data_IF_356204175072
#
_entry.id   IF_356204175072
#
_cell.length_a   1.000
_cell.length_b   1.000
_cell.length_c   1.000
_cell.angle_alpha   90.00
_cell.angle_beta   90.00
_cell.angle_gamma   90.00
#
_symmetry.space_group_name_H-M   'P 1'
#
loop_
_entity.id
_entity.type
_entity.pdbx_description
1 polymer ?
#
# COMPACT_ATOMS: atom_id res chain seq x y z
N UNK A 1 19.10 -34.23 -4.56
CA UNK A 1 19.13 -33.42 -5.48
C UNK A 1 17.95 -32.86 -5.82
N UNK A 2 16.85 -32.32 -5.28
CA UNK A 2 15.28 -32.28 -6.28
C UNK A 2 15.06 -30.56 -5.99
N UNK A 3 14.73 -29.69 -6.57
CA UNK A 3 15.65 -28.31 -6.98
C UNK A 3 14.30 -27.37 -5.99
N UNK A 4 14.72 -26.67 -5.46
CA UNK A 4 14.17 -25.20 -4.76
C UNK A 4 13.24 -24.72 -6.00
N UNK A 5 12.27 -25.33 -6.78
CA UNK A 5 11.57 -24.53 -6.93
C UNK A 5 10.50 -23.59 -6.41
N UNK A 6 11.26 -22.31 -5.84
CA UNK A 6 10.80 -21.09 -5.67
C UNK A 6 9.83 -20.58 -6.91
N UNK A 7 8.52 -20.81 -6.95
CA UNK A 7 8.34 -20.03 -7.72
C UNK A 7 8.72 -18.47 -7.79
N UNK A 8 9.56 -18.25 -9.34
CA UNK A 8 9.80 -17.35 -9.85
C UNK A 8 8.43 -16.54 -9.63
N UNK A 9 7.87 -15.78 -9.77
CA UNK A 9 6.36 -15.09 -9.57
C UNK A 9 6.61 -14.71 -10.29
N UNK A 10 5.13 -14.54 -11.48
CA UNK A 10 5.48 -13.88 -12.73
C UNK A 10 4.96 -12.74 -12.80
N UNK A 11 5.01 -12.15 -11.34
CA UNK A 11 5.46 -10.48 -11.32
C UNK A 11 6.21 -10.38 -11.99
N UNK A 12 7.59 -10.81 -11.61
CA UNK A 12 8.84 -10.40 -11.71
C UNK A 12 9.10 -10.82 -13.67
N UNK A 13 8.44 -11.04 -14.52
CA UNK A 13 8.00 -11.65 -15.64
C UNK A 13 7.38 -10.84 -16.48
N UNK A 14 6.61 -9.82 -15.98
CA UNK A 14 5.83 -8.69 -16.31
C UNK A 14 6.19 -7.62 -17.14
N UNK A 15 5.72 -7.01 -17.97
CA UNK A 15 7.01 -5.76 -18.45
C UNK A 15 7.02 -4.85 -17.71
N UNK A 16 7.60 -3.85 -16.64
CA UNK A 16 7.66 -2.60 -16.45
C UNK A 16 7.91 -1.17 -17.03
N UNK A 17 7.77 -1.54 -18.38
CA UNK A 17 8.36 -0.50 -19.57
C UNK A 17 6.98 -0.43 -20.33
N UNK A 18 5.83 -1.52 -20.98
CA UNK A 18 5.19 -0.93 -21.20
C UNK A 18 3.65 -1.27 -20.53
N UNK A 19 2.67 -0.81 -21.65
CA UNK A 19 1.18 -1.38 -21.36
C UNK A 19 0.95 -2.19 -21.71
N UNK A 20 0.56 -3.34 -20.59
CA UNK A 20 0.25 -4.48 -21.22
C UNK A 20 -1.54 -5.20 -20.41
N UNK A 21 -2.13 -6.37 -20.87
CA UNK A 21 -3.09 -6.18 -20.52
C UNK A 21 -3.12 -7.54 -19.32
N UNK A 22 -3.09 -7.78 -18.32
CA UNK A 22 -3.73 -9.25 -18.15
C UNK A 22 -4.85 -10.03 -17.79
N UNK A 23 -4.71 -11.13 -17.97
CA UNK A 23 -5.81 -12.34 -18.13
C UNK A 23 -5.66 -13.33 -17.46
N UNK A 24 -6.89 -14.11 -17.15
CA UNK A 24 -6.38 -15.03 -16.17
C UNK A 24 -6.63 -15.08 -14.45
N UNK A 25 -6.75 -14.01 -13.94
CA UNK A 25 -6.86 -13.43 -13.15
C UNK A 25 -7.48 -12.12 -12.98
N UNK A 26 -8.78 -12.13 -11.91
CA UNK A 26 -9.53 -10.83 -11.80
C UNK A 26 -8.78 -10.11 -10.82
N UNK A 27 -9.06 -9.02 -10.95
CA UNK A 27 -8.52 -7.56 -9.73
C UNK A 27 -8.29 -7.98 -8.60
N UNK A 28 -9.94 -8.55 -8.14
CA UNK A 28 -9.58 -9.03 -6.52
C UNK A 28 -8.75 -9.85 -6.18
N UNK A 29 -8.62 -10.82 -7.24
CA UNK A 29 -7.09 -11.98 -6.99
C UNK A 29 -5.67 -11.51 -7.12
N UNK A 30 -5.58 -10.48 -8.15
CA UNK A 30 -4.34 -10.06 -8.37
C UNK A 30 -4.26 -9.49 -7.17
N UNK A 31 -5.01 -8.23 -6.85
CA UNK A 31 -4.95 -7.41 -5.40
C UNK A 31 -4.59 -8.34 -4.07
N UNK A 32 -4.91 -9.25 -3.89
CA UNK A 32 -4.91 -10.59 -2.96
C UNK A 32 -3.30 -11.25 -3.10
N UNK A 33 -2.92 -11.03 -4.47
CA UNK A 33 -1.63 -11.73 -4.57
C UNK A 33 -0.57 -11.34 -4.38
N UNK A 34 -1.11 -9.44 -4.20
CA UNK A 34 -0.05 -8.84 -3.99
C UNK A 34 0.01 -8.17 -2.46
N UNK A 35 -0.80 -9.27 -1.57
CA UNK A 35 -0.50 -8.84 0.16
C UNK A 35 -0.35 -9.60 0.41
N UNK A 36 1.37 -10.37 0.91
CA UNK A 36 1.79 -9.63 1.61
C UNK A 36 2.43 -9.07 0.14
N UNK A 37 3.12 -7.73 -0.49
CA UNK A 37 3.88 -7.94 -1.93
C UNK A 37 4.91 -8.27 -1.87
N UNK A 38 4.81 -9.50 -2.94
CA UNK A 38 6.19 -10.43 -3.48
C UNK A 38 7.79 -9.81 -3.41
N UNK A 39 8.16 -10.39 -3.55
CA UNK A 39 9.89 -10.42 -3.25
C UNK A 39 10.08 -9.64 -4.68
N UNK A 40 10.01 -10.57 -5.86
CA UNK A 40 10.03 -10.16 -7.13
C UNK A 40 9.40 -9.58 -7.80
N UNK A 41 7.89 -8.79 -7.11
CA UNK A 41 7.13 -7.80 -7.62
C UNK A 41 7.95 -6.63 -7.49
N UNK A 42 7.12 -5.39 -8.80
CA UNK A 42 7.76 -4.18 -8.75
C UNK A 42 6.90 -3.40 -7.27
N UNK A 43 6.99 -2.09 -7.06
CA UNK A 43 6.31 -1.49 -6.46
C UNK A 43 4.59 -1.09 -7.43
N UNK A 44 3.64 -2.20 -6.62
CA UNK A 44 2.28 -2.27 -7.23
C UNK A 44 1.24 -0.91 -6.55
N UNK A 45 0.82 -0.36 -7.73
CA UNK A 45 -0.36 0.76 -7.26
C UNK A 45 -1.65 0.25 -8.22
N UNK A 46 -2.37 -0.11 -7.29
CA UNK A 46 -3.81 -0.13 -7.62
C UNK A 46 -4.62 1.16 -8.03
N UNK A 47 -5.19 1.35 -9.35
CA UNK A 47 -6.50 2.58 -9.56
C UNK A 47 -7.51 2.08 -10.13
N UNK A 48 -8.60 2.23 -9.90
CA UNK A 48 -9.82 2.01 -10.00
C UNK A 48 -10.38 2.72 -11.08
N UNK A 49 -10.34 2.66 -11.93
CA UNK A 49 -11.44 3.81 -12.76
C UNK A 49 -12.59 3.81 -12.72
N UNK A 50 -13.41 4.92 -12.41
CA UNK A 50 -14.53 5.08 -12.08
C UNK A 50 -15.17 5.87 -13.27
N UNK A 51 -16.34 5.48 -13.56
CA UNK A 51 -17.25 6.38 -14.85
C UNK A 51 -16.87 8.12 -14.62
N UNK A 52 -16.04 8.56 -15.32
CA UNK A 52 -15.76 9.88 -15.24
C UNK A 52 -16.75 10.65 -15.67
N UNK A 53 -17.46 11.78 -15.17
CA UNK A 53 -18.09 12.84 -15.53
C UNK A 53 -17.42 13.58 -17.01
N UNK A 54 -16.30 13.72 -17.52
CA UNK A 54 -15.73 13.83 -18.61
C UNK A 54 -14.37 12.60 -18.89
N UNK A 55 -14.91 12.12 -20.20
CA UNK A 55 -14.16 10.99 -20.99
C UNK A 55 -13.24 11.50 -21.73
N UNK A 56 -12.59 12.64 -21.38
CA UNK A 56 -11.16 12.75 -21.77
C UNK A 56 -9.99 12.13 -21.14
N UNK A 57 -8.76 12.09 -21.86
CA UNK A 57 -7.60 10.94 -21.32
C UNK A 57 -7.26 12.20 -20.45
N UNK A 58 -6.83 13.00 -20.46
CA UNK A 58 -6.14 14.35 -20.24
C UNK A 58 -6.40 14.06 -18.44
N UNK A 59 -7.76 14.19 -18.13
CA UNK A 59 -8.83 14.11 -16.84
C UNK A 59 -8.25 12.94 -16.32
N UNK A 60 -8.02 11.57 -16.72
CA UNK A 60 -7.71 10.20 -16.28
C UNK A 60 -6.61 10.52 -15.79
N UNK A 61 -5.65 10.80 -16.32
CA UNK A 61 -4.26 11.31 -16.52
C UNK A 61 -4.17 11.98 -15.26
N UNK A 62 -4.39 13.54 -14.97
CA UNK A 62 -4.74 13.79 -14.39
C UNK A 62 -5.15 13.48 -12.59
N UNK A 63 -6.10 12.85 -12.91
CA UNK A 63 -6.61 11.84 -11.70
C UNK A 63 -5.70 10.89 -11.30
N UNK A 64 -5.19 9.94 -12.26
CA UNK A 64 -4.33 9.26 -11.47
C UNK A 64 -3.42 9.93 -10.83
N UNK A 65 -2.51 10.86 -11.86
CA UNK A 65 -1.03 11.61 -11.06
C UNK A 65 -1.42 12.06 -9.92
N UNK A 66 -2.12 12.96 -9.63
CA UNK A 66 -2.95 13.47 -8.39
C UNK A 66 -2.73 12.25 -7.35
N UNK A 67 -3.74 11.15 -7.37
CA UNK A 67 -3.68 10.05 -6.54
C UNK A 67 -2.50 9.42 -6.40
N UNK A 68 -1.30 9.12 -7.16
CA UNK A 68 0.26 8.90 -6.98
C UNK A 68 0.96 9.96 -6.09
N UNK A 69 0.55 11.27 -6.27
CA UNK A 69 0.90 12.61 -5.92
C UNK A 69 1.02 12.50 -3.92
N UNK A 70 -0.77 12.07 -3.93
CA UNK A 70 -0.95 12.16 -2.61
C UNK A 70 -0.79 10.81 -1.89
N UNK A 71 -0.39 9.61 -2.87
CA UNK A 71 0.42 8.45 -1.89
C UNK A 71 1.61 8.99 -2.09
N UNK A 72 2.52 9.52 -2.74
CA UNK A 72 3.69 9.84 -2.63
C UNK A 72 3.86 10.33 -0.99
N UNK A 73 3.17 11.71 -1.04
CA UNK A 73 3.14 12.96 0.07
C UNK A 73 2.81 12.05 1.30
N UNK A 74 2.27 10.85 1.18
CA UNK A 74 1.83 10.06 2.24
C UNK A 74 2.88 8.88 3.09
N UNK A 75 3.49 8.82 1.74
CA UNK A 75 4.71 7.74 1.64
C UNK A 75 6.19 8.54 2.09
N UNK A 76 5.96 9.78 2.27
CA UNK A 76 7.90 10.99 2.76
C UNK A 76 8.59 10.15 4.03
N UNK A 77 7.75 9.04 5.43
CA UNK A 77 8.48 8.85 6.19
C UNK A 77 9.50 7.74 5.03
N UNK A 78 9.19 7.03 4.25
CA UNK A 78 9.96 5.56 3.95
C UNK A 78 10.48 5.93 2.52
N UNK A 79 10.02 6.82 1.76
CA UNK A 79 11.52 7.70 0.54
C UNK A 79 12.22 8.51 1.41
N UNK A 80 12.03 8.68 2.42
CA UNK A 80 13.16 10.31 3.31
C UNK A 80 13.57 9.80 4.42
N UNK A 81 14.04 8.95 5.16
CA UNK A 81 14.37 8.32 6.15
C UNK A 81 14.77 9.39 6.99
N UNK A 82 16.12 9.96 6.43
CA UNK A 82 16.67 11.11 7.34
C UNK A 82 15.76 11.85 8.02
N UNK A 83 14.85 12.18 7.58
CA UNK A 83 13.73 13.39 8.03
C UNK A 83 12.78 12.74 8.94
N UNK A 84 13.29 12.02 10.16
CA UNK A 84 11.93 11.83 11.56
C UNK A 84 10.96 12.72 11.42
N UNK A 85 10.03 12.56 11.10
CA UNK A 85 8.64 13.16 10.99
C UNK A 85 8.03 13.40 12.77
N UNK A 86 9.19 14.51 13.25
CA UNK A 86 8.32 15.68 14.05
C UNK A 86 7.37 15.72 13.83
N UNK A 87 5.98 15.60 14.33
CA UNK A 87 4.50 16.26 13.87
C UNK A 87 4.40 17.83 14.49
N UNK A 88 5.27 18.75 13.84
CA UNK A 88 5.61 20.08 14.10
C UNK A 88 5.35 21.03 12.38
N UNK A 89 4.42 22.29 13.07
CA UNK A 89 3.91 22.85 11.87
C UNK A 89 5.14 23.62 11.58
N UNK A 90 6.19 23.87 12.18
CA UNK A 90 7.30 24.92 12.04
C UNK A 90 8.08 25.35 10.59
N UNK A 91 8.65 26.66 10.84
CA UNK A 91 9.36 26.87 9.12
C UNK A 91 10.53 26.02 9.46
N UNK A 92 11.07 25.69 10.43
CA UNK A 92 12.32 24.79 10.89
C UNK A 92 11.97 23.56 10.32
N UNK A 93 10.93 22.76 10.46
CA UNK A 93 10.97 20.96 10.06
C UNK A 93 10.71 21.53 8.62
N UNK A 94 10.29 22.21 7.70
CA UNK A 94 9.94 22.30 6.63
C UNK A 94 11.34 22.46 5.77
N UNK A 95 11.90 23.44 6.52
CA UNK A 95 13.36 23.57 5.75
C UNK A 95 14.10 22.84 6.24
N UNK A 96 14.07 21.85 7.28
CA UNK A 96 15.02 20.25 7.33
C UNK A 96 14.35 19.66 5.99
N UNK A 97 13.19 19.39 6.06
CA UNK A 97 12.72 18.36 4.78
C UNK A 97 12.94 18.63 3.32
N UNK A 98 13.03 20.05 3.57
CA UNK A 98 13.56 20.88 1.92
C UNK A 98 14.74 19.88 1.81
N UNK A 99 15.46 20.45 2.58
CA UNK A 99 17.62 20.00 2.98
C UNK A 99 17.66 18.30 2.47
N UNK A 100 16.73 17.35 3.67
CA UNK A 100 16.80 15.97 2.91
C UNK A 100 16.66 15.79 1.57
N UNK A 101 15.75 16.33 0.76
CA UNK A 101 15.15 16.29 -0.12
C UNK A 101 16.08 16.27 -1.24
N UNK A 102 16.69 17.49 -1.02
CA UNK A 102 17.82 18.23 -1.90
C UNK A 102 18.88 17.39 -1.79
N UNK A 103 19.35 16.71 -0.52
CA UNK A 103 20.19 15.87 -0.53
C UNK A 103 20.08 14.84 -1.52
N UNK A 104 18.87 13.80 -0.85
CA UNK A 104 18.50 12.76 -2.12
C UNK A 104 18.52 12.66 -3.70
N UNK A 105 17.89 13.95 -3.77
CA UNK A 105 17.96 14.45 -5.13
C UNK A 105 19.21 14.67 -5.78
N UNK A 106 20.56 14.90 -5.04
CA UNK A 106 21.79 15.09 -5.64
C UNK A 106 22.56 14.01 -5.65
N UNK A 107 22.39 12.49 -5.21
CA UNK A 107 22.66 11.44 -5.42
C UNK A 107 21.90 10.33 -5.93
N UNK A 108 20.59 11.05 -6.83
CA UNK A 108 19.87 10.08 -7.23
C UNK A 108 18.94 11.07 -8.67
N UNK A 109 18.25 10.11 -9.42
CA UNK A 109 17.29 10.20 -10.51
C UNK A 109 16.04 11.34 -9.94
N UNK A 110 15.91 12.10 -8.97
CA UNK A 110 14.88 12.67 -8.73
C UNK A 110 15.04 14.19 -9.21
N UNK A 111 13.72 14.41 -9.67
CA UNK A 111 13.76 15.77 -9.77
C UNK A 111 13.60 16.69 -8.52
N UNK A 112 14.86 17.29 -7.94
CA UNK A 112 14.63 17.78 -6.81
C UNK A 112 13.96 18.92 -6.06
N UNK A 113 13.59 19.69 -7.43
CA UNK A 113 12.25 20.60 -6.45
C UNK A 113 11.08 20.38 -6.38
N UNK A 114 10.60 19.13 -7.21
CA UNK A 114 9.24 18.28 -6.80
C UNK A 114 9.57 17.38 -5.49
N UNK A 115 10.45 16.88 -5.23
CA UNK A 115 10.60 16.14 -4.23
C UNK A 115 11.07 16.89 -3.22
N UNK A 116 11.33 17.86 -2.90
CA UNK A 116 11.56 18.99 -1.89
C UNK A 116 9.79 19.36 -1.44
N UNK A 117 9.21 19.46 -2.69
CA UNK A 117 7.67 19.92 -2.87
C UNK A 117 6.87 18.95 -1.88
N UNK A 118 6.83 17.74 -2.42
CA UNK A 118 6.38 16.69 -1.73
C UNK A 118 6.60 16.02 -0.05
N UNK A 119 7.91 16.63 -0.12
CA UNK A 119 8.04 16.63 1.67
C UNK A 119 7.77 18.14 2.20
N UNK A 120 7.44 18.60 1.93
CA UNK A 120 7.43 20.38 2.27
C UNK A 120 5.59 19.95 2.11
N UNK A 121 5.34 19.68 1.46
CA UNK A 121 3.83 18.87 1.88
C UNK A 121 3.53 18.09 3.12
N UNK A 122 3.86 16.88 2.90
CA UNK A 122 3.90 16.06 3.79
C UNK A 122 3.75 16.72 5.29
N UNK A 123 5.36 17.41 5.71
CA UNK A 123 5.42 18.13 6.82
C UNK A 123 3.78 19.06 7.14
N UNK A 124 3.88 19.95 6.65
CA UNK A 124 2.91 20.79 6.46
C UNK A 124 1.35 21.08 6.06
N UNK A 125 0.96 20.06 5.51
CA UNK A 125 0.14 19.13 5.40
C UNK A 125 -1.05 19.51 3.71
N UNK A 126 -0.07 20.90 3.65
CA UNK A 126 -0.69 21.88 2.17
C UNK A 126 -0.49 20.91 0.94
N UNK A 127 -1.58 20.94 0.10
CA UNK A 127 -1.28 20.54 -0.68
C UNK A 127 0.11 21.60 -1.74
N UNK A 128 0.56 20.62 -2.99
CA UNK A 128 1.48 21.03 -3.74
C UNK A 128 0.40 21.97 -4.68
N UNK A 129 1.30 23.05 -5.12
CA UNK A 129 0.61 23.94 -6.03
C UNK A 129 0.62 23.59 -7.26
N UNK A 130 0.02 22.81 -8.09
CA UNK A 130 0.26 21.91 -9.46
C UNK A 130 0.32 22.83 -10.49
N UNK A 131 0.32 24.10 -10.40
CA UNK A 131 0.66 25.01 -11.77
C UNK A 131 1.86 25.20 -11.58
N UNK A 132 2.77 24.74 -10.68
CA UNK A 132 4.14 25.07 -10.46
C UNK A 132 5.10 23.80 -11.03
N UNK A 133 4.69 23.13 -11.30
CA UNK A 133 5.34 21.33 -12.04
C UNK A 133 3.98 20.82 -13.22
N UNK A 134 4.97 20.43 -14.01
CA UNK A 134 4.14 20.16 -15.28
C UNK A 134 3.64 18.44 -14.90
N UNK A 135 2.73 18.13 -15.21
CA UNK A 135 2.02 16.47 -15.19
C UNK A 135 3.12 15.75 -15.60
N UNK A 136 4.05 15.54 -16.68
CA UNK A 136 5.13 14.96 -16.50
C UNK A 136 5.88 14.93 -15.60
N UNK A 137 6.25 15.64 -15.01
CA UNK A 137 7.48 15.88 -13.79
C UNK A 137 6.49 15.47 -12.48
N UNK A 138 5.05 15.41 -12.67
CA UNK A 138 4.41 14.67 -11.28
C UNK A 138 4.61 13.36 -11.22
N UNK A 139 3.81 12.92 -12.07
CA UNK A 139 3.72 11.93 -12.95
C UNK A 139 5.50 10.58 -12.43
N UNK A 140 6.37 11.06 -12.91
CA UNK A 140 7.82 10.80 -12.92
C UNK A 140 8.18 10.63 -11.39
N UNK A 141 7.97 11.95 -10.89
CA UNK A 141 8.35 12.04 -9.48
C UNK A 141 7.28 11.00 -8.36
N UNK A 142 6.37 11.18 -8.46
CA UNK A 142 5.78 10.23 -7.44
C UNK A 142 6.04 8.87 -7.74
N UNK A 143 5.87 8.73 -9.08
CA UNK A 143 5.92 7.00 -8.86
C UNK A 143 7.36 6.56 -8.62
N UNK A 144 7.96 7.63 -8.95
CA UNK A 144 9.90 7.17 -8.41
C UNK A 144 9.62 7.12 -6.82
N UNK A 145 9.59 8.00 -6.28
CA UNK A 145 8.87 7.91 -4.86
C UNK A 145 8.16 6.99 -4.05
N UNK A 146 7.18 6.60 -4.63
CA UNK A 146 5.85 5.11 -4.56
C UNK A 146 7.29 4.06 -4.83
N UNK A 147 7.87 3.69 -5.95
CA UNK A 147 8.92 2.89 -5.89
C UNK A 147 9.91 2.66 -4.87
N UNK A 148 10.52 3.57 -4.47
CA UNK A 148 11.67 4.25 -3.24
C UNK A 148 10.95 3.36 -1.70
N UNK A 149 9.90 4.48 -1.43
CA UNK A 149 8.73 3.99 -0.62
C UNK A 149 8.84 2.02 -0.40
N UNK A 150 8.91 1.81 -1.17
CA UNK A 150 8.69 0.00 -1.23
C UNK A 150 9.99 -0.46 -1.30
N UNK A 151 11.49 0.23 -1.79
CA UNK A 151 12.45 -0.86 -1.72
C UNK A 151 12.57 -1.22 -2.91
N UNK A 152 12.03 -0.61 -4.24
CA UNK A 152 12.10 -0.98 -5.00
C UNK A 152 12.54 0.25 -6.48
N UNK A 153 12.94 -0.32 -8.15
CA UNK A 153 13.35 0.44 -8.32
C UNK A 153 11.99 1.32 -9.53
N UNK A 154 11.06 0.44 -9.75
CA UNK A 154 9.74 1.04 -10.24
C UNK A 154 8.70 0.34 -10.02
N UNK A 155 7.57 1.44 -10.41
CA UNK A 155 6.02 1.36 -9.81
C UNK A 155 5.47 0.34 -11.64
N UNK A 156 5.28 -0.68 -10.62
CA UNK A 156 3.71 -1.13 -11.85
C UNK A 156 2.32 -0.43 -11.52
N UNK A 157 1.76 0.50 -12.15
CA UNK A 157 0.04 0.99 -12.23
C UNK A 157 -0.56 0.02 -13.32
N UNK A 158 -1.66 -1.01 -11.96
CA UNK A 158 -2.18 -1.64 -12.28
C UNK A 158 -3.80 -0.77 -12.65
N UNK A 159 -3.87 -0.19 -13.90
CA UNK A 159 -5.43 0.20 -13.89
C UNK A 159 -6.47 -0.92 -14.19
N UNK A 160 -7.37 -0.89 -12.89
CA UNK A 160 -8.73 -1.48 -12.68
C UNK A 160 -10.33 -1.11 -14.23
N UNK A 161 -10.13 -1.60 -14.99
CA UNK A 161 -11.21 -0.40 -15.98
C UNK A 161 -12.37 -1.30 -16.14
N UNK A 162 -13.61 -0.85 -15.30
CA UNK A 162 -15.07 -1.60 -15.90
C UNK A 162 -15.31 -1.87 -17.14
N UNK A 163 -16.82 -2.98 -17.17
CA UNK A 163 -16.93 -2.61 -18.72
C UNK A 163 -17.62 -1.25 -18.98
N UNK A 164 -18.30 -0.58 -18.11
CA UNK A 164 -18.77 0.82 -18.85
C UNK A 164 -17.94 1.51 -19.12
N UNK A 165 -16.67 1.41 -19.09
CA UNK A 165 -15.69 2.35 -19.31
C UNK A 165 -15.48 2.05 -20.67
N UNK A 166 -15.55 3.31 -21.34
CA UNK A 166 -14.58 3.46 -22.88
C UNK A 166 -13.26 2.74 -23.07
N UNK A 167 -12.83 2.34 -23.75
CA UNK A 167 -11.59 1.45 -23.63
C UNK A 167 -10.62 2.77 -24.77
N UNK A 168 -11.19 3.70 -25.79
CA UNK A 168 -10.19 4.42 -26.10
C UNK A 168 -9.73 5.52 -25.46
N UNK A 169 -10.58 6.22 -24.39
CA UNK A 169 -9.82 7.07 -23.68
C UNK A 169 -8.88 6.17 -22.57
N UNK A 170 -9.11 5.47 -21.94
CA UNK A 170 -8.18 4.86 -21.07
C UNK A 170 -7.13 4.32 -22.26
N UNK A 171 -7.16 3.47 -22.96
CA UNK A 171 -6.15 3.29 -23.70
C UNK A 171 -5.09 4.76 -24.04
N UNK A 172 -5.52 5.81 -24.15
CA UNK A 172 -4.58 6.65 -24.47
C UNK A 172 -3.97 7.55 -22.93
N UNK A 173 -4.47 7.03 -22.21
CA UNK A 173 -4.03 7.73 -20.72
C UNK A 173 -3.39 6.61 -20.53
N UNK A 174 -3.17 5.27 -20.59
CA UNK A 174 -2.37 4.35 -20.42
C UNK A 174 -1.11 4.31 -20.96
N UNK A 175 -0.95 4.73 -21.98
CA UNK A 175 0.00 4.96 -22.98
C UNK A 175 1.29 6.16 -22.43
N UNK A 176 0.16 7.19 -21.96
CA UNK A 176 0.41 8.70 -21.52
C UNK A 176 1.60 8.31 -20.36
N UNK A 177 0.22 7.79 -19.35
CA UNK A 177 1.19 7.32 -18.14
C UNK A 177 2.34 6.22 -18.25
N UNK A 178 2.13 5.19 -19.30
CA UNK A 178 2.89 4.47 -19.29
C UNK A 178 4.90 5.30 -19.80
N UNK A 179 4.58 6.56 -20.62
CA UNK A 179 5.85 7.39 -21.31
C UNK A 179 6.42 7.83 -20.22
N UNK A 180 5.61 8.57 -19.34
CA UNK A 180 5.60 9.83 -18.55
C UNK A 180 5.71 9.76 -16.95
N UNK A 181 5.20 8.71 -16.57
CA UNK A 181 5.44 8.67 -15.15
C UNK A 181 6.35 7.38 -14.90
N UNK A 182 6.91 6.56 -16.45
CA UNK A 182 8.31 5.39 -16.26
C UNK A 182 7.56 4.04 -15.09
N UNK A 183 6.99 4.07 -15.53
CA UNK A 183 6.17 3.00 -14.79
C UNK A 183 5.78 1.80 -15.75
N UNK A 184 5.20 0.26 -15.41
CA UNK A 184 4.81 -0.53 -16.23
C UNK A 184 3.00 -0.16 -16.19
N UNK A 185 2.09 -0.10 -16.82
CA UNK A 185 1.00 -0.36 -16.87
C UNK A 185 -0.07 -1.14 -17.31
N UNK A 186 -0.64 -1.99 -16.54
CA UNK A 186 -1.08 -3.09 -16.20
C UNK A 186 -2.73 -2.77 -16.16
N UNK A 187 -3.04 -3.56 -17.25
CA UNK A 187 -4.76 -2.98 -17.49
C UNK A 187 -5.71 -4.47 -17.23
N UNK A 188 -6.39 -4.53 -16.45
CA UNK A 188 -7.27 -5.45 -15.79
C UNK A 188 -8.36 -5.13 -15.72
N UNK A 189 -9.66 -6.04 -15.37
CA UNK A 189 -10.70 -5.72 -15.27
C UNK A 189 -11.82 -5.72 -16.81
N UNK A 190 -13.00 -6.01 -16.32
CA UNK A 190 -14.09 -6.21 -17.96
C UNK A 190 -13.36 -5.68 -19.13
N UNK A 191 -13.82 -4.01 -18.70
CA UNK A 191 -13.21 -2.98 -19.86
C UNK A 191 -12.23 -3.64 -20.50
N UNK A 192 -10.75 -3.95 -20.15
CA UNK A 192 -9.84 -3.76 -20.20
C UNK A 192 -9.27 -5.28 -21.79
N UNK A 193 -10.21 -5.91 -21.83
CA UNK A 193 -10.85 -6.75 -22.85
C UNK A 193 -11.07 -5.94 -24.02
N UNK A 194 -11.23 -5.44 -24.50
CA UNK A 194 -11.63 -4.40 -25.80
C UNK A 194 -10.54 -3.13 -26.16
N UNK A 195 -9.12 -3.52 -25.35
CA UNK A 195 -8.19 -2.93 -25.51
C UNK A 195 -6.89 -3.87 -26.14
N UNK A 196 -7.85 -3.85 -27.75
CA UNK A 196 -6.93 -5.07 -28.22
C UNK A 196 -5.09 -4.62 -28.63
N UNK A 197 -5.11 -3.26 -29.17
CA UNK A 197 -3.53 -2.58 -29.45
C UNK A 197 -2.35 -3.43 -28.26
N UNK A 198 -3.01 -3.31 -27.16
CA UNK A 198 -1.52 -3.98 -26.07
C UNK A 198 -1.39 -5.74 -25.95
N UNK A 199 -0.31 -6.16 -25.89
CA UNK A 199 -0.28 -7.19 -26.11
C UNK A 199 -0.85 -7.84 -24.79
N UNK A 200 -1.16 -8.97 -24.53
CA UNK A 200 -1.82 -9.35 -22.99
C UNK A 200 -0.60 -10.65 -22.17
N UNK A 201 -1.32 -10.62 -21.28
CA UNK A 201 -0.17 -11.92 -20.55
C UNK A 201 -1.15 -12.63 -19.68
N UNK A 202 -1.20 -13.57 -19.71
CA UNK A 202 -2.03 -14.61 -18.84
C UNK A 202 -0.80 -14.39 -17.21
N UNK A 203 -1.80 -14.56 -16.21
CA UNK A 203 -1.19 -14.69 -15.09
C UNK A 203 -2.48 -15.58 -13.90
N UNK A 204 -1.80 -15.29 -13.17
CA UNK A 204 -2.50 -17.10 -12.48
C UNK A 204 -2.04 -16.16 -10.90
N UNK A 205 -3.33 -16.16 -10.33
CA UNK A 205 -3.57 -15.57 -9.01
C UNK A 205 -4.60 -16.69 -8.47
N UNK A 206 -4.14 -17.04 -6.57
CA UNK A 206 -5.15 -17.37 -6.21
C UNK A 206 -6.54 -17.29 -6.30
N UNK A 207 -7.50 -18.05 -6.46
CA UNK A 207 -8.85 -17.92 -5.88
C UNK A 207 -8.71 -16.71 -4.37
N UNK A 208 -10.18 -16.00 -4.49
CA UNK A 208 -10.19 -14.95 -3.68
C UNK A 208 -12.12 -14.75 -3.84
N UNK A 209 -12.49 -15.62 -2.30
CA UNK A 209 -13.86 -15.79 -2.61
C UNK A 209 -14.22 -14.26 -2.96
N UNK A 210 -15.72 -14.40 -3.07
CA UNK A 210 -16.32 -13.29 -2.65
C UNK A 210 -17.11 -12.65 -1.32
N UNK A 211 -16.65 -11.51 -1.54
CA UNK A 211 -16.75 -11.31 -0.10
C UNK A 211 -15.60 -10.48 0.54
N UNK A 212 -14.72 -11.17 0.47
CA UNK A 212 -13.67 -11.02 0.98
C UNK A 212 -12.84 -9.34 0.63
N UNK A 213 -12.70 -8.56 1.42
CA UNK A 213 -11.95 -7.38 1.34
C UNK A 213 -10.75 -7.62 0.75
N UNK A 214 -10.05 -6.60 -0.12
CA UNK A 214 -9.00 -6.71 -0.60
C UNK A 214 -8.08 -5.66 -0.85
N UNK A 215 -6.51 -5.15 -0.83
CA UNK A 215 -6.02 -4.27 -1.19
C UNK A 215 -6.95 -3.04 -1.98
N UNK A 216 -7.78 -3.46 -2.85
CA UNK A 216 -8.62 -2.24 -3.86
C UNK A 216 -9.64 -2.04 -2.81
N UNK A 217 -10.44 -2.40 -1.72
CA UNK A 217 -11.04 -1.90 -1.07
C UNK A 217 -10.52 -1.08 -0.14
N UNK A 218 -9.39 -1.15 0.27
CA UNK A 218 -8.53 -0.26 1.40
C UNK A 218 -9.11 1.05 1.35
N UNK A 219 -8.65 1.74 0.11
CA UNK A 219 -7.91 3.03 -0.17
C UNK A 219 -8.38 3.33 -1.81
N UNK A 220 -9.55 4.22 -1.72
CA UNK A 220 -9.89 4.29 -3.30
C UNK A 220 -9.49 6.04 -3.65
N UNK A 221 -9.25 6.33 -4.75
CA UNK A 221 -9.21 5.36 -6.04
C UNK A 221 -8.15 4.53 -6.31
N UNK A 222 -6.71 5.44 -5.78
CA UNK A 222 -5.48 4.45 -5.67
C UNK A 222 -5.59 3.48 -4.19
N UNK A 223 -4.89 2.21 -4.55
CA UNK A 223 -4.41 1.46 -3.38
C UNK A 223 -3.70 0.61 -3.23
N UNK A 224 -2.77 0.23 -2.43
CA UNK A 224 -1.25 0.20 -2.49
C UNK A 224 -1.04 -1.02 -1.64
N UNK A 225 -0.06 -2.22 -1.54
CA UNK A 225 -0.02 -3.29 -0.45
C UNK A 225 0.65 -2.72 0.89
N UNK A 226 0.42 -3.20 1.97
CA UNK A 226 1.43 -2.63 3.22
C UNK A 226 2.59 -2.75 2.66
N UNK A 227 3.27 -2.28 3.43
CA UNK A 227 4.75 -1.88 3.42
C UNK A 227 5.21 -2.18 5.24
N UNK A 228 5.62 -3.56 4.62
CA UNK A 228 6.20 -3.97 6.17
C UNK A 228 7.20 -3.42 6.90
N UNK A 229 6.93 -3.42 8.19
CA UNK A 229 7.61 -2.60 9.02
C UNK A 229 7.31 -1.41 9.75
N UNK A 230 6.19 -0.44 8.71
CA UNK A 230 5.62 0.57 8.74
C UNK A 230 4.06 0.57 9.30
N UNK A 231 3.23 1.57 9.95
CA UNK A 231 2.06 1.87 9.68
C UNK A 231 1.91 2.37 8.20
N UNK A 232 0.52 1.37 7.72
CA UNK A 232 0.34 1.96 5.94
C UNK A 232 0.00 3.31 5.76
N UNK A 233 0.72 3.95 4.76
CA UNK A 233 0.82 5.38 4.80
C UNK A 233 -0.58 5.93 4.85
N UNK A 234 -1.38 5.64 4.02
CA UNK A 234 -2.95 6.04 3.63
C UNK A 234 -3.65 6.16 4.96
N UNK A 235 -3.21 5.02 6.11
CA UNK A 235 -3.91 4.34 6.90
C UNK A 235 -4.16 5.55 8.30
N UNK A 236 -4.86 6.89 8.32
CA UNK A 236 -5.26 6.94 9.80
C UNK A 236 -5.07 6.53 10.79
N UNK A 237 -5.85 5.44 11.38
CA UNK A 237 -5.75 4.62 12.49
C UNK A 237 -4.57 4.00 12.72
N UNK A 238 -4.11 3.62 11.86
CA UNK A 238 -2.74 2.85 12.04
C UNK A 238 -1.84 3.92 12.42
N UNK A 239 -1.48 4.82 11.81
CA UNK A 239 -0.55 5.92 11.94
C UNK A 239 -1.18 6.34 13.46
N UNK A 240 -2.14 6.73 13.32
CA UNK A 240 -2.60 7.23 15.36
C UNK A 240 -1.75 6.33 16.17
N UNK A 241 -2.22 4.62 15.92
CA UNK A 241 -2.00 3.80 16.93
C UNK A 241 -0.59 3.67 16.92
N UNK A 242 0.61 3.74 15.57
CA UNK A 242 1.98 4.02 15.77
C UNK A 242 2.27 4.97 16.90
N UNK A 243 1.87 6.20 16.80
CA UNK A 243 2.26 7.10 17.45
C UNK A 243 1.76 7.04 18.98
N UNK A 244 1.17 6.48 19.24
CA UNK A 244 0.28 6.36 20.96
C UNK A 244 1.17 5.10 21.05
N UNK A 245 1.35 3.94 20.59
CA UNK A 245 2.35 2.80 20.83
C UNK A 245 3.81 3.27 20.73
N UNK A 246 4.16 4.74 20.39
CA UNK A 246 5.89 4.93 20.42
C UNK A 246 5.49 5.53 21.73
N UNK A 247 5.25 5.93 22.17
CA UNK A 247 5.06 6.71 23.66
C UNK A 247 5.36 6.00 24.80
N UNK A 248 5.62 5.07 24.65
CA UNK A 248 5.93 3.52 25.59
C UNK A 248 6.94 3.00 24.89
N UNK A 249 7.87 2.80 26.47
CA UNK A 249 8.87 1.85 26.73
C UNK A 249 8.25 0.03 26.14
N UNK A 250 7.34 -0.34 27.17
CA UNK A 250 6.97 -1.37 26.92
C UNK A 250 6.34 -1.79 25.55
N UNK A 251 6.06 -0.60 24.81
CA UNK A 251 5.78 -1.71 23.18
C UNK A 251 6.80 -1.57 22.49
N UNK A 252 8.16 -1.78 22.81
CA UNK A 252 8.84 -2.52 22.03
C UNK A 252 9.25 -3.42 21.53
N UNK A 253 9.57 -4.10 20.10
CA UNK A 253 9.48 -4.94 19.69
C UNK A 253 8.50 -5.55 18.76
N UNK A 254 7.63 -4.43 19.07
CA UNK A 254 6.34 -4.81 17.66
C UNK A 254 7.08 -4.50 16.65
N UNK A 255 5.95 -5.38 15.20
CA UNK A 255 6.44 -5.38 14.08
C UNK A 255 4.90 -4.92 13.57
N UNK A 256 4.66 -4.15 12.49
CA UNK A 256 3.66 -3.46 11.84
C UNK A 256 3.66 -4.20 10.40
N UNK A 257 2.31 -4.06 9.82
CA UNK A 257 2.52 -5.00 8.64
C UNK A 257 3.16 -6.25 8.30
N UNK A 258 3.44 -6.67 9.13
CA UNK A 258 3.89 -8.11 9.14
C UNK A 258 3.11 -9.36 8.69
N UNK A 259 3.95 -10.20 7.51
CA UNK A 259 3.63 -11.59 7.19
C UNK A 259 3.44 -11.72 8.19
N UNK A 260 2.68 -12.93 8.29
CA UNK A 260 2.35 -14.12 9.24
C UNK A 260 2.17 -15.29 8.44
N UNK A 261 2.94 -16.28 8.28
CA UNK A 261 3.09 -17.80 7.88
C UNK A 261 2.34 -18.70 8.89
N UNK A 262 1.37 -19.52 9.10
CA UNK A 262 0.90 -20.26 10.02
C UNK A 262 1.25 -21.82 9.59
N UNK A 263 1.48 -22.31 8.93
CA UNK A 263 2.15 -23.15 7.85
C UNK A 263 2.24 -23.79 6.97
N UNK A 264 2.94 -24.56 6.33
CA UNK A 264 4.14 -24.85 5.34
C UNK A 264 2.96 -24.95 3.96
N UNK A 265 1.86 -24.75 4.28
CA UNK A 265 0.32 -24.89 3.08
C UNK A 265 -0.21 -24.08 3.09
N UNK A 266 -0.08 -23.11 4.64
CA UNK A 266 -1.14 -21.73 4.37
C UNK A 266 -0.68 -20.63 3.88
N UNK A 267 -1.21 -20.21 2.96
CA UNK A 267 -1.04 -18.71 2.20
C UNK A 267 -0.72 -17.72 3.56
N UNK A 268 0.39 -17.03 3.51
CA UNK A 268 1.36 -15.70 4.08
C UNK A 268 -0.18 -14.85 3.82
N UNK A 269 -0.48 -13.62 5.60
CA UNK A 269 -1.31 -12.64 5.50
C UNK A 269 -0.58 -11.76 6.27
N UNK A 270 -0.77 -10.40 6.02
CA UNK A 270 -0.43 -9.38 6.90
C UNK A 270 -1.44 -9.14 7.97
N UNK A 271 -0.69 -8.51 9.01
CA UNK A 271 -1.74 -8.21 10.25
C UNK A 271 -0.85 -6.75 10.17
N UNK A 272 -1.89 -5.86 11.64
CA UNK A 272 -1.09 -4.44 11.31
C UNK A 272 -0.11 -4.28 12.23
N UNK A 273 -0.50 -5.03 13.76
CA UNK A 273 0.27 -4.89 14.73
C UNK A 273 0.92 -6.55 14.97
N UNK A 274 2.19 -6.95 15.41
CA UNK A 274 2.12 -8.20 15.90
C UNK A 274 3.64 -7.92 17.10
N UNK A 275 3.34 -8.44 18.32
CA UNK A 275 4.62 -8.95 19.08
C UNK A 275 4.00 -10.41 18.61
N UNK A 276 5.49 -10.84 18.43
CA UNK A 276 5.74 -11.90 17.89
C UNK A 276 6.19 -13.10 19.24
N UNK A 277 6.68 -12.75 20.16
CA UNK A 277 7.52 -13.08 21.15
C UNK A 277 6.10 -13.81 21.75
N UNK A 278 5.20 -12.90 22.33
CA UNK A 278 4.25 -12.60 23.33
C UNK A 278 3.51 -13.36 22.33
N UNK A 279 3.11 -13.52 21.05
CA UNK A 279 2.16 -13.85 20.03
C UNK A 279 0.64 -13.13 20.26
N UNK A 280 0.79 -11.82 20.28
CA UNK A 280 -0.23 -10.71 20.35
C UNK A 280 0.12 -10.14 18.94
N UNK A 281 -1.88 -10.35 18.44
CA UNK A 281 -1.84 -9.61 17.10
C UNK A 281 -2.69 -8.29 17.24
N UNK A 282 -2.71 -7.36 16.93
CA UNK A 282 -3.62 -6.23 16.78
C UNK A 282 -3.89 -5.86 14.97
N UNK A 283 -5.30 -5.76 15.37
CA UNK A 283 -5.69 -5.43 13.54
C UNK A 283 -6.90 -4.22 13.71
N UNK A 284 -6.76 -3.36 12.67
CA UNK A 284 -7.67 -2.67 12.70
C UNK A 284 -8.65 -2.77 11.69
N UNK A 285 -10.05 -2.67 11.97
CA UNK A 285 -10.57 -2.66 10.99
C UNK A 285 -11.50 -1.86 10.98
N UNK A 286 -10.99 -1.63 9.45
CA UNK A 286 -11.99 -0.46 8.74
C UNK A 286 -13.41 -0.64 8.50
N UNK A 287 -13.86 0.37 7.83
CA UNK A 287 -15.77 0.16 7.80
C UNK A 287 -15.53 -0.62 6.88
N UNK A 288 -14.91 -0.55 5.75
CA UNK A 288 -14.43 -1.76 5.00
C UNK A 288 -14.85 -3.43 5.24
N UNK A 289 -14.87 -3.52 6.21
CA UNK A 289 -15.19 -5.19 6.93
C UNK A 289 -16.35 -5.47 7.08
N UNK A 290 -17.35 -4.47 7.57
CA UNK A 290 -18.79 -4.69 7.53
C UNK A 290 -19.89 -5.73 6.99
N UNK A 291 -19.32 -6.10 6.09
CA UNK A 291 -20.60 -7.06 5.14
C UNK A 291 -20.60 -8.43 5.79
N UNK A 292 -21.77 -8.80 5.65
CA UNK A 292 -22.46 -10.17 6.32
C UNK A 292 -21.43 -11.29 5.55
N UNK A 293 -21.32 -10.99 4.28
CA UNK A 293 -20.19 -12.60 3.79
C UNK A 293 -18.98 -12.53 4.19
N UNK A 294 -18.46 -11.55 5.15
CA UNK A 294 -16.91 -12.03 5.57
C UNK A 294 -16.61 -13.22 6.81
N UNK A 295 -17.70 -13.20 7.07
CA UNK A 295 -17.45 -13.99 8.66
C UNK A 295 -16.97 -15.85 8.39
N UNK A 296 -17.16 -16.19 7.35
CA UNK A 296 -16.64 -17.49 7.13
C UNK A 296 -15.19 -17.60 7.20
N UNK A 297 -14.47 -16.93 6.39
CA UNK A 297 -12.95 -17.24 6.20
C UNK A 297 -12.18 -16.07 7.36
N UNK A 298 -12.95 -15.10 7.93
CA UNK A 298 -12.35 -14.25 8.91
C UNK A 298 -12.47 -15.30 9.97
N UNK A 299 -13.67 -16.40 10.29
CA UNK A 299 -13.68 -16.99 11.06
C UNK A 299 -12.34 -18.52 11.45
N UNK A 300 -12.22 -18.55 9.91
CA UNK A 300 -10.83 -19.52 9.66
C UNK A 300 -10.05 -19.00 10.13
N UNK A 301 -9.58 -18.00 9.71
CA UNK A 301 -8.33 -17.52 9.99
C UNK A 301 -7.80 -17.13 11.31
N UNK A 302 -9.82 -17.05 12.36
CA UNK A 302 -9.28 -16.46 13.67
C UNK A 302 -9.17 -17.71 14.46
N UNK A 303 -9.79 -19.04 13.84
CA UNK A 303 -9.62 -20.78 14.47
C UNK A 303 -8.09 -20.43 14.34
N UNK A 304 -7.23 -20.71 13.03
CA UNK A 304 -6.11 -20.97 12.81
C UNK A 304 -4.74 -20.06 14.05
N UNK A 305 -5.00 -18.89 13.77
CA UNK A 305 -4.65 -17.76 14.98
C UNK A 305 -4.74 -18.24 15.96
N UNK A 306 -5.73 -18.36 16.59
CA UNK A 306 -6.29 -18.88 18.01
C UNK A 306 -5.12 -20.30 18.63
N UNK A 307 -5.36 -21.54 17.35
CA UNK A 307 -4.68 -22.97 17.92
C UNK A 307 -3.53 -22.64 17.86
N UNK A 308 -2.96 -21.81 16.76
CA UNK A 308 -1.16 -21.06 16.77
C UNK A 308 -0.99 -20.32 17.96
N UNK A 309 -1.74 -19.95 18.85
CA UNK A 309 -1.57 -19.52 19.80
C UNK A 309 -1.61 -18.02 20.24
N UNK A 310 -1.76 -17.40 18.93
CA UNK A 310 -2.28 -16.29 19.27
C UNK A 310 -3.27 -15.15 19.91
N UNK A 311 -3.20 -14.16 20.19
CA UNK A 311 -4.10 -13.30 21.05
C UNK A 311 -4.26 -12.06 19.82
N UNK A 312 -5.55 -12.49 19.56
CA UNK A 312 -5.84 -11.35 18.54
C UNK A 312 -6.57 -10.37 19.09
N UNK A 313 -6.33 -9.01 19.04
CA UNK A 313 -7.36 -7.54 19.35
C UNK A 313 -7.57 -7.33 18.02
N UNK A 314 -9.04 -7.06 17.54
CA UNK A 314 -9.63 -6.15 17.37
C UNK A 314 -10.00 -4.22 17.56
N UNK A 315 -9.84 -3.62 16.83
CA UNK A 315 -10.15 -2.25 17.23
C UNK A 315 -10.68 -1.68 15.82
N UNK A 316 -11.92 -0.91 15.81
CA UNK A 316 -12.33 -0.47 14.51
C UNK A 316 -11.74 1.12 14.43
N UNK A 317 -11.76 1.74 13.43
CA UNK A 317 -11.15 2.83 12.83
C UNK A 317 -11.60 3.84 13.95
N UNK A 318 -12.85 3.58 14.22
CA UNK A 318 -13.33 5.20 15.03
C UNK A 318 -12.87 4.90 16.66
N UNK A 319 -12.47 3.78 17.33
CA UNK A 319 -11.99 3.31 18.42
C UNK A 319 -10.72 3.78 18.62
N UNK A 320 -9.31 3.49 17.59
CA UNK A 320 -8.50 4.28 17.42
C UNK A 320 -8.04 5.42 16.98
N UNK A 321 -9.00 5.84 16.65
CA UNK A 321 -9.21 7.92 15.75
C UNK A 321 -9.44 8.81 17.23
N UNK A 322 -10.65 8.09 18.00
CA UNK A 322 -11.29 9.10 18.86
C UNK A 322 -10.64 8.83 20.17
N UNK A 323 -10.09 7.38 20.66
CA UNK A 323 -10.08 7.21 22.09
C UNK A 323 -8.43 5.85 21.72
N UNK A 324 -7.46 6.53 21.31
CA UNK A 324 -6.26 5.39 21.26
C UNK A 324 -5.55 5.44 22.36
N UNK A 325 -5.75 5.92 23.59
CA UNK A 325 -5.46 5.43 24.66
C UNK A 325 -5.98 4.19 25.32
N UNK A 326 -7.29 4.19 25.16
CA UNK A 326 -7.65 3.16 25.30
C UNK A 326 -7.36 1.44 24.46
N UNK A 327 -7.21 1.70 23.48
CA UNK A 327 -6.23 1.37 22.94
C UNK A 327 -5.53 0.50 23.27
N UNK A 328 -4.33 1.38 23.38
CA UNK A 328 -3.15 1.30 23.83
C UNK A 328 -3.26 0.87 25.04
N UNK A 329 -3.87 0.92 26.21
CA UNK A 329 -4.21 0.31 27.10
C UNK A 329 -4.33 -0.98 27.22
N UNK A 330 -5.33 -1.20 26.56
CA UNK A 330 -6.04 -2.60 26.34
C UNK A 330 -4.95 -3.83 25.72
N UNK A 331 -3.67 -3.32 24.73
CA UNK A 331 -3.03 -3.74 24.07
C UNK A 331 -1.70 -4.15 25.32
N UNK A 332 -1.46 -3.28 25.99
CA UNK A 332 -0.97 -3.31 27.24
C UNK A 332 -0.79 -4.41 27.94
N UNK A 333 -1.84 -4.42 28.03
CA UNK A 333 -2.75 -5.23 29.44
C UNK A 333 -2.74 -7.38 28.91
N UNK A 334 -2.80 -7.07 27.38
CA UNK A 334 -2.78 -8.10 26.42
C UNK A 334 -1.37 -8.83 26.86
N UNK A 335 -0.45 -7.76 25.94
CA UNK A 335 1.20 -8.24 25.45
C UNK A 335 1.56 -8.29 27.66
N UNK A 336 1.33 -7.30 28.35
CA UNK A 336 2.06 -7.67 29.82
C UNK A 336 1.45 -9.66 30.53
N UNK A 337 -0.07 -9.60 30.17
CA UNK A 337 -0.50 -11.12 30.53
C UNK A 337 0.07 -12.30 29.55
N UNK A 338 1.11 -12.00 28.81
CA UNK A 338 1.54 -12.57 27.41
C UNK A 338 2.82 -13.13 28.26
N UNK A 339 3.57 -12.04 28.62
CA UNK A 339 5.03 -11.72 29.07
C UNK A 339 4.91 -12.79 30.35
N UNK A 340 4.09 -12.27 31.21
CA UNK A 340 3.90 -12.74 32.86
C UNK A 340 3.86 -14.31 32.69
N UNK A 341 3.13 -14.63 31.58
CA UNK A 341 2.76 -16.32 31.78
C UNK A 341 4.16 -17.23 30.73
N UNK A 342 5.09 -16.06 30.20
CA UNK A 342 5.77 -16.57 29.21
C UNK A 342 7.14 -16.89 30.34
N UNK A 343 7.60 -16.33 31.45
CA UNK A 343 8.51 -16.32 32.42
C UNK A 343 8.04 -17.44 33.50
N UNK A 344 9.42 -18.37 33.04
CA UNK A 344 9.10 -19.41 34.00
C UNK A 344 10.01 -18.93 35.33
N UNK A 345 9.56 -18.62 36.72
CA UNK A 345 10.50 -18.23 37.56
C UNK A 345 11.47 -19.41 37.78
#
# INVERSE_FOLDING_TARGET
>A
MTGNGETAGWWSSLPADRVTRLRGASERELAESANPLPADAPAIVFFTVDEPASRRSADLVEMVVTSLETAAVHSTALWLPEFEHNAGTSTLERRAARTSAVRLAADSAHFGPYIAALAESASSGRPIRRAVFTVETRAAGSARALAAAHGRDVVALVLVVPDAVDADFVSTAAEWLCAHARAGVWLTGGGSSRMDRFPSVSVRAPEVPAGVSTVLDRFRPLSYPPIAGHPHPASDPEKRLYRALDQHEWATGREHNRSIRLGELSRPFTVDVLWRTERVIVEIDGDEHRAAERFAEDRVRDNQLQTHGYMVLRFTNAQVIDDPHRAVATIREAVSRRRSKGDPR
#
